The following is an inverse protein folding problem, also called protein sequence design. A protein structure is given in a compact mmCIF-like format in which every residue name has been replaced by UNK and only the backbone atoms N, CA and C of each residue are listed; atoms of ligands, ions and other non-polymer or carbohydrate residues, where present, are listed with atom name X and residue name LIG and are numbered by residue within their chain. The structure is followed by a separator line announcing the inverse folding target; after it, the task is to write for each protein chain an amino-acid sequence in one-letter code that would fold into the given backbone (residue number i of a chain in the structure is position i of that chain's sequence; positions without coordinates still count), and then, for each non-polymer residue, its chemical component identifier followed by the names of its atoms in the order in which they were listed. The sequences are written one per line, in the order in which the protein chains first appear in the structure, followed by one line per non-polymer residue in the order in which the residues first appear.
data_IF_452514919658
#
_entry.id   IF_452514919658
#
_cell.length_a   1.000
_cell.length_b   1.000
_cell.length_c   1.000
_cell.angle_alpha   90.00
_cell.angle_beta   90.00
_cell.angle_gamma   90.00
#
_symmetry.space_group_name_H-M   'P 1'
#
loop_
_entity.id
_entity.type
_entity.pdbx_description
1 polymer ?
#
# COMPACT_ATOMS: atom_id res chain seq x y z
N UNK A 1 1.88 1.57 1.84
CA UNK A 1 0.78 1.17 1.14
C UNK A 1 0.87 0.41 0.01
N UNK A 2 0.43 -0.51 0.02
CA UNK A 2 0.26 -1.95 -0.57
C UNK A 2 -0.51 -2.09 -1.36
N UNK A 3 -1.61 -1.63 -0.94
CA UNK A 3 -3.30 -1.70 -1.69
C UNK A 3 -4.13 -1.09 -1.13
N UNK A 4 -5.32 -0.43 -1.48
CA UNK A 4 -6.26 0.24 -1.44
C UNK A 4 -7.66 -0.65 -1.68
N UNK A 5 -8.48 -1.18 -1.01
CA UNK A 5 -9.87 -1.76 -0.88
C UNK A 5 -10.87 -0.67 -1.15
N UNK A 6 -11.49 -0.31 -2.06
CA UNK A 6 -13.00 0.62 -2.62
C UNK A 6 -13.84 -0.34 -2.43
N UNK A 7 -14.96 -0.18 -0.91
CA UNK A 7 -16.07 -0.61 -0.99
C UNK A 7 -17.41 -0.24 -0.88
N UNK A 8 -18.39 -0.80 -2.42
CA UNK A 8 -18.83 -0.17 -2.61
C UNK A 8 -20.70 -0.66 -2.09
N UNK A 9 -21.56 0.13 -1.27
CA UNK A 9 -22.43 -0.34 -1.61
C UNK A 9 -23.67 -0.92 -2.32
N UNK A 10 -24.65 -1.43 -2.47
CA UNK A 10 -25.28 -1.72 -3.50
C UNK A 10 -26.08 -1.05 -4.39
N UNK A 11 -25.74 0.48 -4.02
CA UNK A 11 -26.44 1.75 -4.49
C UNK A 11 -25.36 2.36 -5.11
N UNK A 12 -24.37 1.46 -5.35
CA UNK A 12 -23.51 2.31 -5.59
C UNK A 12 -22.21 3.00 -5.43
N UNK A 13 -22.51 3.78 -4.24
CA UNK A 13 -21.83 4.90 -3.55
C UNK A 13 -20.65 3.75 -3.26
N UNK A 14 -19.60 4.84 -2.46
CA UNK A 14 -18.57 4.31 -1.57
C UNK A 14 -18.84 4.28 -0.04
N UNK A 15 -18.77 3.08 0.22
CA UNK A 15 -19.00 3.09 1.82
C UNK A 15 -17.94 3.01 2.63
N UNK A 16 -16.98 2.45 2.03
CA UNK A 16 -15.53 2.22 2.91
C UNK A 16 -14.54 2.42 2.01
N UNK A 17 -13.30 2.65 2.41
CA UNK A 17 -12.05 2.72 1.62
C UNK A 17 -10.74 2.44 2.63
N UNK A 18 -10.24 1.43 2.69
CA UNK A 18 -9.20 0.66 3.58
C UNK A 18 -8.01 0.50 2.47
N UNK A 19 -6.84 0.75 3.25
CA UNK A 19 -5.25 1.23 2.93
C UNK A 19 -4.83 0.43 3.87
N UNK A 20 -3.90 -0.62 3.28
CA UNK A 20 -2.95 -1.64 4.07
C UNK A 20 -1.70 -1.22 3.38
N UNK A 21 -1.03 -1.54 4.64
CA UNK A 21 0.44 -1.55 5.12
C UNK A 21 1.38 -2.45 5.48
N UNK A 22 2.25 -3.63 4.69
CA UNK A 22 2.98 -4.25 5.14
C UNK A 22 4.45 -3.64 5.31
N UNK A 23 4.74 -2.50 5.94
CA UNK A 23 5.74 -1.31 5.77
C UNK A 23 7.13 -2.01 6.42
N UNK A 24 6.95 -3.18 7.62
CA UNK A 24 8.03 -3.59 8.38
C UNK A 24 8.24 -4.76 8.48
N UNK A 25 9.17 -5.50 8.93
CA UNK A 25 8.95 -6.67 9.04
C UNK A 25 8.03 -7.67 10.08
N UNK A 26 7.12 -8.90 9.98
CA UNK A 26 6.05 -8.80 10.46
C UNK A 26 5.43 -7.91 10.93
N UNK A 27 5.02 -6.79 10.41
CA UNK A 27 4.45 -5.86 10.77
C UNK A 27 3.35 -5.42 9.67
N UNK A 28 1.94 -5.67 9.74
CA UNK A 28 0.97 -5.39 9.34
C UNK A 28 -0.37 -4.46 9.78
N UNK A 29 -0.23 -2.93 9.30
CA UNK A 29 -1.63 -2.72 9.65
C UNK A 29 -2.49 -2.09 8.57
N UNK A 30 -3.60 -1.63 8.64
CA UNK A 30 -4.79 -1.04 8.06
C UNK A 30 -5.07 0.36 8.54
N UNK A 31 -5.63 1.12 7.64
CA UNK A 31 -6.49 2.62 7.90
C UNK A 31 -8.12 2.23 7.22
N UNK A 32 -9.13 2.17 8.18
CA UNK A 32 -10.27 1.86 7.07
C UNK A 32 -11.02 3.96 7.23
N UNK A 33 -11.41 4.48 6.14
CA UNK A 33 -12.36 5.74 6.51
C UNK A 33 -13.63 5.09 5.54
N UNK A 34 -14.71 5.27 6.64
CA UNK A 34 -15.60 5.07 6.44
C UNK A 34 -16.48 6.07 5.93
N UNK A 35 -17.31 6.04 5.10
CA UNK A 35 -18.00 7.49 3.93
C UNK A 35 -19.41 7.25 4.34
N UNK A 36 -20.40 8.64 4.29
CA UNK A 36 -21.96 8.55 4.41
C UNK A 36 -22.01 9.55 3.00
N UNK A 37 -23.11 8.70 2.50
CA UNK A 37 -23.63 9.72 1.59
C UNK A 37 -24.21 10.99 1.91
N UNK A 38 -24.53 11.76 1.11
CA UNK A 38 -25.05 12.75 1.18
C UNK A 38 -26.83 12.56 0.14
N UNK A 39 -27.63 12.51 1.06
CA UNK A 39 -29.02 12.88 0.56
C UNK A 39 -29.35 14.30 -0.06
N UNK A 40 -29.30 14.63 -1.13
CA UNK A 40 -30.18 16.13 -1.56
C UNK A 40 -31.75 15.38 -1.74
N UNK A 41 -32.12 16.59 -1.29
CA UNK A 41 -33.76 16.80 -1.41
C UNK A 41 -34.60 16.69 -2.32
N UNK A 42 -33.68 17.37 -3.65
CA UNK A 42 -34.19 16.87 -5.09
C UNK A 42 -33.56 15.56 -5.36
N UNK A 43 -34.66 14.97 -5.70
CA UNK A 43 -34.94 13.79 -6.49
C UNK A 43 -34.14 13.66 -8.00
N UNK A 44 -33.11 12.80 -8.36
CA UNK A 44 -32.36 12.67 -9.59
C UNK A 44 -31.17 13.15 -9.92
N UNK A 45 -30.55 13.71 -8.57
CA UNK A 45 -29.13 13.93 -8.64
C UNK A 45 -28.05 12.15 -8.84
N UNK A 46 -27.77 11.99 -9.78
CA UNK A 46 -26.77 11.27 -10.28
C UNK A 46 -25.56 11.43 -9.24
N UNK A 47 -25.43 12.43 -8.58
CA UNK A 47 -24.46 12.49 -7.90
C UNK A 47 -24.34 11.81 -6.76
N UNK A 48 -23.19 10.61 -6.54
CA UNK A 48 -22.83 10.04 -5.55
C UNK A 48 -22.33 10.08 -4.37
N UNK A 49 -21.98 11.31 -4.21
CA UNK A 49 -21.26 12.22 -3.22
C UNK A 49 -21.26 11.42 -2.11
N UNK A 50 -20.26 11.65 -1.11
CA UNK A 50 -19.95 10.97 -0.57
C UNK A 50 -18.92 11.71 0.30
N UNK A 51 -19.07 11.82 2.05
CA UNK A 51 -18.01 12.40 3.05
C UNK A 51 -17.34 11.98 3.80
N UNK A 52 -16.23 11.86 4.48
CA UNK A 52 -15.43 10.74 5.00
C UNK A 52 -16.44 11.04 6.62
N UNK A 53 -16.52 10.12 7.20
CA UNK A 53 -17.43 10.18 8.81
C UNK A 53 -16.01 9.45 9.69
N UNK A 54 -15.83 8.68 9.92
CA UNK A 54 -14.49 8.27 10.57
C UNK A 54 -13.74 7.62 9.76
N UNK A 55 -12.29 7.96 10.52
CA UNK A 55 -11.28 7.27 10.35
C UNK A 55 -10.28 6.73 11.28
N UNK A 56 -10.32 5.02 11.34
CA UNK A 56 -9.53 4.37 12.29
C UNK A 56 -8.28 3.51 11.87
N UNK A 57 -7.28 3.57 12.50
CA UNK A 57 -5.77 2.58 11.98
C UNK A 57 -6.12 1.57 13.42
N UNK A 58 -5.89 0.43 12.23
CA UNK A 58 -6.17 -1.37 13.08
C UNK A 58 -4.68 -2.15 12.66
N UNK A 59 -4.41 -2.90 13.65
CA UNK A 59 -3.67 -3.82 13.83
C UNK A 59 -3.89 -4.38 13.14
N UNK A 60 -3.22 -5.48 11.80
CA UNK A 60 -3.67 -6.48 11.33
C UNK A 60 -2.49 -7.79 11.22
N UNK A 61 -2.78 -8.84 11.56
CA UNK A 61 -2.05 -10.29 11.96
C UNK A 61 -1.18 -10.49 10.63
N UNK A 62 0.19 -10.15 10.37
CA UNK A 62 1.58 -10.51 9.19
C UNK A 62 1.09 -11.48 8.87
N UNK A 63 0.79 -12.00 7.27
CA UNK A 63 0.62 -13.13 6.53
C UNK A 63 1.06 -13.01 5.76
N UNK A 64 2.17 -14.11 4.85
CA UNK A 64 2.61 -14.28 3.55
C UNK A 64 1.19 -15.28 2.76
N UNK A 65 1.03 -14.34 1.67
CA UNK A 65 0.36 -14.99 0.67
C UNK A 65 0.82 -15.70 -0.38
N UNK A 66 0.32 -17.00 -1.02
CA UNK A 66 0.68 -17.40 -2.31
C UNK A 66 -0.14 -16.83 -3.40
N UNK A 67 -1.14 -16.51 -3.60
CA UNK A 67 -2.35 -15.52 -4.63
C UNK A 67 -2.39 -14.23 -4.08
N UNK A 68 -2.57 -13.78 -5.19
CA UNK A 68 -3.29 -12.46 -5.13
C UNK A 68 -5.48 -12.76 -4.64
N UNK A 69 -5.48 -14.02 -5.01
CA UNK A 69 -6.89 -14.15 -4.98
C UNK A 69 -7.09 -14.48 -3.27
N UNK A 70 -6.35 -15.42 -2.66
CA UNK A 70 -6.17 -15.71 -1.16
C UNK A 70 -6.02 -14.04 -0.08
N UNK A 71 -5.20 -13.38 -0.89
CA UNK A 71 -5.31 -12.00 -0.44
C UNK A 71 -6.41 -11.05 -0.54
N UNK A 72 -7.23 -11.05 -1.64
CA UNK A 72 -8.56 -10.55 -1.99
C UNK A 72 -9.81 -11.29 -1.26
N UNK A 73 -9.61 -12.78 -0.55
CA UNK A 73 -10.23 -12.86 0.38
C UNK A 73 -10.39 -12.93 1.78
N UNK A 74 -9.10 -12.35 2.38
CA UNK A 74 -8.57 -12.23 3.20
C UNK A 74 -8.56 -10.71 3.57
N UNK A 75 -8.51 -9.94 2.85
CA UNK A 75 -9.25 -8.44 3.08
C UNK A 75 -10.64 -8.11 3.16
N UNK A 76 -11.25 -8.95 2.37
CA UNK A 76 -12.42 -8.84 2.56
C UNK A 76 -13.48 -9.28 4.27
N UNK A 77 -12.31 -10.27 4.21
CA UNK A 77 -12.96 -11.12 5.64
C UNK A 77 -12.34 -10.32 6.67
N UNK A 78 -10.96 -9.30 7.27
CA UNK A 78 -11.82 -8.33 7.54
C UNK A 78 -11.98 -7.06 7.68
N UNK A 79 -12.67 -6.82 6.42
CA UNK A 79 -13.77 -5.64 6.16
C UNK A 79 -15.04 -5.92 6.94
N UNK A 80 -15.37 -7.38 6.61
CA UNK A 80 -16.61 -7.84 7.65
C UNK A 80 -16.30 -8.13 8.68
N UNK A 81 -15.10 -8.23 9.41
CA UNK A 81 -14.66 -8.26 10.75
C UNK A 81 -15.22 -6.69 11.30
N UNK A 82 -14.39 -5.38 10.41
CA UNK A 82 -13.91 -4.37 11.39
C UNK A 82 -15.61 -3.47 11.25
N UNK A 83 -16.61 -3.63 10.08
CA UNK A 83 -17.41 -2.91 9.87
C UNK A 83 -18.78 -4.22 9.70
N UNK A 84 -18.42 -5.13 10.20
CA UNK A 84 -19.54 -5.90 9.78
C UNK A 84 -21.02 -5.37 10.29
N UNK A 85 -20.57 -4.96 11.69
CA UNK A 85 -21.79 -4.19 12.32
C UNK A 85 -22.85 -3.14 11.71
N UNK A 86 -21.90 -2.63 10.70
CA UNK A 86 -22.61 -1.08 9.69
C UNK A 86 -22.73 -1.73 8.43
N UNK A 87 -22.68 -3.21 8.16
CA UNK A 87 -22.98 -3.22 6.70
C UNK A 87 -24.16 -4.43 7.07
N UNK A 88 -25.48 -3.57 6.26
CA UNK A 88 -26.68 -4.17 6.07
C UNK A 88 -26.96 -5.21 5.66
N UNK A 89 -26.31 -5.51 4.47
CA UNK A 89 -26.26 -6.90 3.66
C UNK A 89 -24.80 -7.19 3.08
N UNK A 90 -23.95 -8.02 4.22
CA UNK A 90 -22.49 -8.53 3.66
C UNK A 90 -23.01 -9.40 1.94
N UNK A 91 -23.92 -9.84 1.45
CA UNK A 91 -24.05 -10.15 0.22
C UNK A 91 -24.00 -8.64 -0.84
N UNK A 92 -24.43 -7.71 -0.85
CA UNK A 92 -24.78 -6.75 -1.51
C UNK A 92 -23.87 -5.46 -1.33
N UNK A 93 -22.32 -5.82 -1.29
CA UNK A 93 -21.49 -4.77 -1.46
C UNK A 93 -20.26 -5.62 -2.34
N UNK A 94 -19.59 -4.48 -3.50
CA UNK A 94 -18.67 -4.75 -4.45
C UNK A 94 -17.05 -3.66 -3.69
N UNK A 95 -16.40 -5.14 -3.90
CA UNK A 95 -15.21 -5.05 -3.94
C UNK A 95 -14.59 -4.67 -4.47
N UNK A 96 -13.37 -3.62 -4.76
CA UNK A 96 -12.65 -2.62 -5.96
C UNK A 96 -11.26 -2.71 -5.44
N UNK A 97 -10.26 -3.12 -5.89
CA UNK A 97 -9.15 -2.61 -5.81
C UNK A 97 -8.51 -1.49 -6.95
N UNK A 98 -7.43 -0.30 -6.18
CA UNK A 98 -7.25 0.48 -7.10
C UNK A 98 -6.37 -0.21 -7.96
N UNK A 99 -6.22 0.27 -9.44
CA UNK A 99 -5.50 -0.82 -10.24
C UNK A 99 -4.44 0.27 -11.16
N UNK A 100 -4.27 1.31 -10.04
CA UNK A 100 -3.64 2.63 -10.68
C UNK A 100 -1.81 1.96 -9.99
N UNK A 101 -0.79 2.01 -10.88
CA UNK A 101 0.45 1.92 -10.04
C UNK A 101 0.98 2.71 -9.09
N UNK A 102 1.13 2.48 -8.12
CA UNK A 102 1.29 3.79 -6.74
C UNK A 102 2.98 3.39 -6.64
N UNK A 103 3.42 5.09 -6.65
CA UNK A 103 4.78 5.48 -6.17
C UNK A 103 4.75 5.57 -4.90
N UNK A 104 5.48 4.94 -4.29
CA UNK A 104 6.65 5.16 -3.07
C UNK A 104 7.92 5.35 -3.07
N UNK A 105 8.28 6.57 -2.44
CA UNK A 105 9.75 6.70 -2.27
C UNK A 105 10.09 6.43 -0.49
N UNK A 106 11.59 6.19 -0.64
CA UNK A 106 12.21 6.04 0.56
C UNK A 106 13.38 6.86 0.45
N UNK A 107 13.96 7.60 0.99
CA UNK A 107 15.04 8.32 1.13
C UNK A 107 16.27 7.52 2.48
N UNK A 108 17.62 6.81 1.79
CA UNK A 108 18.29 5.46 3.12
C UNK A 108 19.21 7.01 3.10
N UNK A 109 19.12 7.08 4.14
CA UNK A 109 19.84 7.66 4.80
C UNK A 109 20.73 6.68 6.22
N UNK A 110 22.38 7.17 6.36
CA UNK A 110 22.82 6.30 7.44
C UNK A 110 23.79 7.40 7.94
N UNK A 111 24.02 7.18 9.42
CA UNK A 111 25.33 7.90 10.36
C UNK A 111 26.12 8.41 9.76
N UNK A 112 26.53 8.42 8.20
CA UNK A 112 27.72 9.18 7.81
C UNK A 112 27.16 10.03 6.52
N UNK A 113 25.46 10.14 6.42
CA UNK A 113 24.86 11.25 5.22
C UNK A 113 23.90 10.33 4.43
N UNK A 114 23.46 10.61 3.14
CA UNK A 114 22.73 10.41 2.43
C UNK A 114 23.20 9.62 1.47
N UNK A 115 22.41 8.32 1.61
CA UNK A 115 23.15 6.80 0.46
C UNK A 115 22.57 7.26 -0.76
N UNK A 116 21.27 7.33 -0.88
CA UNK A 116 20.32 7.18 -2.00
C UNK A 116 19.04 7.43 -1.35
N UNK A 117 18.47 6.93 -2.96
CA UNK A 117 16.64 7.21 -3.12
C UNK A 117 16.41 5.78 -3.89
N UNK A 118 15.16 4.71 -2.98
CA UNK A 118 14.40 3.80 -3.31
C UNK A 118 12.87 4.09 -3.64
N UNK A 119 12.81 3.88 -5.06
CA UNK A 119 11.59 4.57 -5.71
C UNK A 119 10.98 3.14 -5.76
N UNK A 120 9.61 2.64 -5.43
CA UNK A 120 8.99 1.59 -5.68
C UNK A 120 7.71 1.71 -6.11
N UNK A 121 7.71 1.28 -7.35
CA UNK A 121 6.51 1.27 -7.80
C UNK A 121 5.97 0.09 -8.07
N UNK A 122 4.58 0.31 -7.86
CA UNK A 122 3.79 -1.23 -7.70
C UNK A 122 2.38 -1.00 -8.10
N UNK A 123 2.11 -2.15 -8.86
CA UNK A 123 0.56 -2.74 -8.62
C UNK A 123 0.29 -4.04 -8.47
N UNK A 124 -1.11 -3.71 -7.67
CA UNK A 124 -1.87 -4.86 -6.75
C UNK A 124 -2.13 -5.99 -7.91
N UNK A 125 -3.25 -5.58 -8.93
CA UNK A 125 -4.30 -6.20 -9.31
C UNK A 125 -3.49 -7.04 -10.71
N UNK A 126 -2.04 -6.01 -10.79
CA UNK A 126 -1.22 -6.60 -12.02
C UNK A 126 0.03 -7.47 -11.12
N UNK A 127 -0.52 -7.81 -10.02
CA UNK A 127 1.43 -8.22 -9.61
C UNK A 127 2.48 -8.29 -9.63
N UNK A 128 2.62 -6.26 -10.20
CA UNK A 128 4.01 -6.22 -11.11
C UNK A 128 4.43 -5.22 -9.38
N UNK A 129 6.07 -5.41 -9.77
CA UNK A 129 6.42 -4.32 -8.63
C UNK A 129 7.65 -3.85 -8.85
N UNK A 130 8.11 -2.72 -9.08
CA UNK A 130 9.43 -2.11 -9.42
C UNK A 130 10.09 -1.51 -8.48
N UNK A 131 11.38 -1.84 -8.30
CA UNK A 131 12.08 -0.98 -7.86
C UNK A 131 13.56 -0.78 -8.31
N UNK A 132 13.64 0.57 -8.03
CA UNK A 132 14.40 1.74 -8.51
C UNK A 132 15.18 2.34 -7.27
N UNK A 133 16.47 1.97 -7.38
CA UNK A 133 17.91 2.62 -6.02
C UNK A 133 18.80 3.54 -7.02
N UNK A 134 18.42 4.75 -6.70
CA UNK A 134 19.54 5.82 -6.88
C UNK A 134 20.59 6.32 -6.10
N UNK A 135 21.67 5.97 -6.16
CA UNK A 135 22.71 6.09 -5.36
C UNK A 135 23.12 7.69 -4.96
N UNK A 136 23.40 8.36 -4.25
CA UNK A 136 23.19 9.97 -4.22
C UNK A 136 25.15 9.98 -4.34
N UNK A 137 26.11 9.13 -4.39
CA UNK A 137 27.45 8.97 -4.64
C UNK A 137 27.83 8.38 -5.97
N UNK A 138 26.99 7.33 -6.11
CA UNK A 138 27.88 6.40 -7.04
C UNK A 138 26.92 5.99 -8.25
N UNK A 139 26.35 6.86 -9.26
CA UNK A 139 25.68 6.48 -10.11
C UNK A 139 25.69 5.44 -10.61
N UNK A 140 27.07 4.72 -11.00
CA UNK A 140 27.33 3.57 -11.68
C UNK A 140 26.70 2.05 -10.90
N UNK A 141 26.52 2.43 -9.73
CA UNK A 141 25.86 1.39 -8.78
C UNK A 141 24.23 1.71 -8.60
N UNK A 142 23.72 2.07 -9.68
CA UNK A 142 22.25 2.49 -9.73
C UNK A 142 21.69 1.34 -10.07
N UNK A 143 20.73 0.60 -9.84
CA UNK A 143 19.89 -0.79 -9.73
C UNK A 143 18.56 -0.57 -9.84
N UNK A 144 18.15 -1.35 -10.96
CA UNK A 144 16.34 -1.67 -11.30
C UNK A 144 16.69 -2.84 -10.77
N UNK A 145 15.42 -3.29 -10.25
CA UNK A 145 14.91 -4.56 -9.36
C UNK A 145 13.35 -4.75 -10.22
N UNK A 146 13.19 -5.62 -10.69
CA UNK A 146 12.14 -5.94 -11.00
C UNK A 146 11.31 -7.44 -10.28
N UNK A 147 10.02 -7.15 -9.29
CA UNK A 147 9.66 -8.63 -9.24
C UNK A 147 8.20 -8.95 -9.36
N UNK A 148 8.28 -10.10 -9.85
CA UNK A 148 6.41 -10.69 -10.47
C UNK A 148 5.84 -11.01 -9.09
N UNK A 149 6.39 -10.80 -7.57
CA UNK A 149 6.16 -11.65 -6.52
C UNK A 149 5.32 -10.67 -5.62
N UNK A 150 4.74 -11.16 -4.34
CA UNK A 150 3.83 -10.85 -3.28
C UNK A 150 4.60 -10.59 -2.10
N UNK A 151 5.89 -10.68 -2.67
CA UNK A 151 7.02 -9.90 -1.96
C UNK A 151 6.64 -8.70 -1.28
N UNK A 152 6.98 -8.21 0.03
CA UNK A 152 6.90 -6.58 1.01
C UNK A 152 7.96 -6.41 -0.12
N UNK A 153 7.71 -4.92 -0.01
CA UNK A 153 8.42 -3.65 -0.02
C UNK A 153 9.26 -4.04 0.49
N UNK A 154 9.78 -4.22 2.02
CA UNK A 154 11.16 -4.63 2.75
C UNK A 154 11.67 -5.63 2.21
N UNK A 155 11.24 -6.52 1.46
CA UNK A 155 11.80 -7.97 1.15
C UNK A 155 12.63 -7.54 -0.48
N UNK A 156 11.88 -6.50 -1.16
CA UNK A 156 12.51 -6.18 -2.61
C UNK A 156 13.75 -5.18 -1.83
N UNK A 157 13.37 -4.28 -1.05
CA UNK A 157 14.60 -3.61 -0.56
C UNK A 157 15.79 -4.20 -0.11
N UNK A 158 16.06 -5.21 0.78
CA UNK A 158 16.80 -5.87 1.03
C UNK A 158 17.97 -6.69 -0.06
N UNK A 159 17.51 -6.63 -1.11
CA UNK A 159 18.10 -6.95 -2.32
C UNK A 159 18.84 -5.90 -2.80
N UNK A 160 18.30 -4.87 -2.26
CA UNK A 160 19.70 -3.53 -3.08
C UNK A 160 20.88 -3.65 -1.99
N UNK A 161 21.79 -4.09 -2.90
CA UNK A 161 23.32 -3.79 -2.36
C UNK A 161 23.93 -2.27 -2.98
N UNK A 162 24.67 -1.81 -1.66
CA UNK A 162 25.14 -0.10 -1.85
C UNK A 162 26.81 -0.58 -1.39
N UNK A 163 27.26 0.36 -2.63
CA UNK A 163 28.57 0.69 -2.35
C UNK A 163 28.50 2.03 -1.30
N UNK A 164 29.31 1.64 -0.85
CA UNK A 164 29.34 3.04 -0.08
C UNK A 164 31.21 3.07 0.08
N UNK A 165 31.98 3.97 -1.09
CA UNK A 165 33.36 3.95 -0.46
C UNK A 165 34.11 3.05 -0.63
N UNK A 166 33.87 1.45 -0.16
CA UNK A 166 34.40 0.20 -0.29
C UNK A 166 34.05 -0.46 -1.34
N UNK A 167 34.70 -1.30 -1.63
CA UNK A 167 34.62 -2.08 -2.39
C UNK A 167 33.67 -3.63 -2.41
N UNK A 168 33.61 -3.66 -0.95
CA UNK A 168 32.51 -4.99 -0.78
C UNK A 168 31.24 -4.33 -0.60
N UNK A 169 30.06 -4.87 -1.39
CA UNK A 169 28.56 -4.01 -1.13
C UNK A 169 27.90 -4.04 0.43
N UNK A 170 27.25 -3.48 0.74
CA UNK A 170 26.62 -3.67 1.81
C UNK A 170 25.05 -3.72 1.40
N UNK A 171 24.61 -4.76 2.13
CA UNK A 171 22.87 -4.63 2.17
C UNK A 171 22.21 -3.31 2.96
N UNK A 172 21.46 -2.96 2.27
CA UNK A 172 20.15 -1.67 2.80
C UNK A 172 20.12 -1.65 3.39
N UNK A 173 19.92 -1.33 4.74
CA UNK A 173 19.19 -1.78 6.37
C UNK A 173 17.58 -1.00 6.68
N UNK A 174 17.03 -1.45 6.84
CA UNK A 174 15.77 -0.56 6.83
C UNK A 174 15.55 0.24 7.68
N UNK A 175 16.39 0.11 9.10
CA UNK A 175 16.55 1.53 9.83
C UNK A 175 16.93 2.86 9.25
N UNK A 176 17.71 2.53 8.15
CA UNK A 176 18.10 3.63 7.78
C UNK A 176 17.48 4.08 6.72
N UNK A 177 15.62 3.64 6.07
CA UNK A 177 15.09 3.91 5.63
C UNK A 177 13.59 4.88 5.80
N UNK A 178 14.04 6.03 5.65
CA UNK A 178 12.61 7.19 5.89
C UNK A 178 11.67 7.33 4.74
N UNK A 179 10.67 7.10 4.38
CA UNK A 179 9.86 7.04 3.46
C UNK A 179 9.55 8.75 3.48
N UNK A 180 9.05 9.15 2.22
CA UNK A 180 8.79 9.78 1.58
C UNK A 180 7.41 10.70 1.54
N UNK A 181 6.76 11.88 2.30
CA UNK A 181 5.14 11.48 1.83
C UNK A 181 4.89 11.68 0.12
N UNK A 182 3.44 11.42 -0.15
CA UNK A 182 2.90 10.78 -1.76
C UNK A 182 3.39 12.04 -2.53
N UNK A 183 3.30 13.27 -2.44
CA UNK A 183 3.85 14.60 -3.03
C UNK A 183 5.12 14.82 -3.10
N UNK A 184 6.10 14.03 -3.07
CA UNK A 184 7.15 13.88 -2.87
C UNK A 184 7.69 12.95 -4.10
#
# INVERSE_FOLDING_TARGET
MDRTLKVYAKTGHLFAEIEFWYEKHNDARGRYTSFRRLYSDEEEDESKSVYPMDERDFYLQYRKFNTIDDIKQHDIDVIRKELGRDMTDPRGYDYVYDADMVLTRYVAESQRGCVGMVNIYYSFLDNVKEVKFLSATNPRYDMDISSDSLESHMQCMERIEVYRDREEPIALVWYDLKKLPVWY
#
